data_IF_401743367038
#
_entry.id   IF_401743367038
#
_cell.length_a   1.000
_cell.length_b   1.000
_cell.length_c   1.000
_cell.angle_alpha   90.00
_cell.angle_beta   90.00
_cell.angle_gamma   90.00
#
_symmetry.space_group_name_H-M   'P 1'
#
loop_
_entity.id
_entity.type
_entity.pdbx_description
1 polymer ?
#
# COMPACT_ATOMS: atom_id res chain seq x y z
N UNK A 1 -15.31 7.71 12.93
CA UNK A 1 -14.08 7.22 12.65
C UNK A 1 -13.66 7.80 11.36
N UNK A 2 -12.57 8.86 11.30
CA UNK A 2 -12.23 9.46 9.87
C UNK A 2 -11.25 8.34 9.76
N UNK A 3 -11.39 7.67 8.56
CA UNK A 3 -10.70 7.05 7.61
C UNK A 3 -10.25 7.29 6.15
N UNK A 4 -8.80 6.88 5.97
CA UNK A 4 -8.53 7.22 4.80
C UNK A 4 -7.72 5.80 4.16
N UNK A 5 -7.84 5.84 3.02
CA UNK A 5 -7.38 4.29 2.32
C UNK A 5 -6.39 5.14 1.56
N UNK A 6 -5.29 3.86 2.05
CA UNK A 6 -3.60 4.30 1.52
C UNK A 6 -3.50 3.03 0.44
N UNK A 7 -3.35 3.30 -0.40
CA UNK A 7 -3.17 2.20 -1.94
C UNK A 7 -2.21 2.22 -1.88
N UNK A 8 -1.37 1.11 -2.01
CA UNK A 8 0.24 0.49 -2.23
C UNK A 8 0.45 -0.60 -3.71
N UNK A 9 0.95 0.40 -4.24
CA UNK A 9 1.45 -0.29 -5.91
C UNK A 9 0.84 -0.98 -6.44
N UNK A 10 -0.38 -0.68 -6.51
CA UNK A 10 -1.88 -1.56 -7.65
C UNK A 10 -1.55 -0.90 -9.08
N UNK A 11 -0.53 -1.43 -9.67
CA UNK A 11 0.35 -1.15 -10.90
C UNK A 11 0.07 -2.06 -12.19
N UNK A 12 0.42 -1.75 -13.31
CA UNK A 12 1.05 -2.90 -14.33
C UNK A 12 1.81 -3.85 -14.27
N UNK A 13 3.19 -3.39 -14.04
CA UNK A 13 4.44 -3.64 -13.57
C UNK A 13 3.91 -5.25 -12.09
N UNK A 14 3.20 -5.41 -12.12
CA UNK A 14 3.40 -5.94 -10.39
C UNK A 14 1.70 -7.14 -11.30
N UNK A 15 1.12 -6.61 -12.46
CA UNK A 15 0.26 -7.54 -12.47
C UNK A 15 -0.76 -8.41 -12.05
N UNK A 16 -2.00 -6.87 -10.97
CA UNK A 16 -2.15 -7.23 -9.77
C UNK A 16 -3.84 -8.30 -10.60
N UNK A 17 -4.48 -9.07 -9.57
CA UNK A 17 -5.54 -9.67 -10.09
C UNK A 17 -6.98 -8.80 -10.10
N UNK A 18 -7.31 -8.86 -11.39
CA UNK A 18 -8.61 -7.65 -11.60
C UNK A 18 -9.26 -7.85 -10.91
N UNK A 19 -9.68 -8.59 -10.28
CA UNK A 19 -10.73 -8.64 -8.83
C UNK A 19 -10.01 -7.76 -7.68
N UNK A 20 -8.44 -8.02 -7.26
CA UNK A 20 -8.15 -7.24 -6.34
C UNK A 20 -8.04 -5.89 -7.01
N UNK A 21 -8.26 -5.38 -8.54
CA UNK A 21 -8.50 -3.96 -8.45
C UNK A 21 -9.49 -3.07 -8.66
N UNK A 22 -10.97 -3.93 -8.64
CA UNK A 22 -11.98 -3.21 -9.09
C UNK A 22 -12.27 -3.57 -7.53
N UNK A 23 -12.37 -4.35 -6.31
CA UNK A 23 -12.49 -4.01 -4.95
C UNK A 23 -11.77 -3.34 -4.61
N UNK A 24 -10.93 -3.25 -4.74
CA UNK A 24 -9.71 -1.62 -3.88
C UNK A 24 -10.72 -0.02 -4.85
N UNK A 25 -10.92 -0.15 -6.17
CA UNK A 25 -11.97 1.12 -6.71
C UNK A 25 -12.92 1.10 -6.31
N UNK A 26 -13.23 0.24 -5.68
CA UNK A 26 -14.84 0.17 -5.29
C UNK A 26 -15.02 1.12 -3.80
N UNK A 27 -13.96 0.23 -3.16
CA UNK A 27 -13.67 0.55 -1.61
C UNK A 27 -13.27 1.72 -2.00
N UNK A 28 -12.51 2.78 -2.50
CA UNK A 28 -11.83 4.02 -3.16
C UNK A 28 -12.96 4.92 -3.36
N UNK A 29 -14.20 4.57 -3.87
CA UNK A 29 -15.29 5.31 -3.70
C UNK A 29 -15.93 5.85 -2.86
N UNK A 30 -15.53 5.26 -1.12
CA UNK A 30 -16.52 5.84 -0.09
C UNK A 30 -15.40 6.25 1.00
N UNK A 31 -14.60 6.78 0.82
CA UNK A 31 -13.33 7.09 1.61
C UNK A 31 -12.57 8.02 0.66
N UNK A 32 -11.76 9.04 1.23
CA UNK A 32 -10.52 9.59 0.99
C UNK A 32 -9.24 8.74 0.76
N UNK A 33 -8.88 8.76 -0.75
CA UNK A 33 -7.86 8.00 -1.00
C UNK A 33 -6.73 8.74 -1.64
N UNK A 34 -5.20 8.16 -1.24
CA UNK A 34 -4.30 8.15 -1.10
C UNK A 34 -3.28 6.77 -2.06
N UNK A 35 -3.09 6.65 -3.24
CA UNK A 35 -1.94 5.70 -3.62
C UNK A 35 -0.80 5.88 -4.02
N UNK A 36 0.44 5.25 -3.74
CA UNK A 36 1.41 5.48 -4.49
C UNK A 36 1.50 4.22 -5.64
N UNK A 37 2.99 4.89 -6.71
CA UNK A 37 3.23 3.91 -7.59
C UNK A 37 4.65 3.76 -7.46
N UNK A 38 5.25 2.73 -7.59
CA UNK A 38 6.71 2.23 -7.55
C UNK A 38 7.51 2.56 -9.29
N UNK A 39 7.97 3.42 -9.29
CA UNK A 39 8.60 3.73 -10.50
C UNK A 39 10.59 3.39 -10.83
N UNK A 40 11.43 2.91 -11.46
CA UNK A 40 12.29 2.39 -11.75
C UNK A 40 13.43 3.66 -12.01
N UNK A 41 14.10 3.91 -11.13
CA UNK A 41 15.69 4.86 -11.34
C UNK A 41 17.22 4.39 -11.02
N UNK A 42 17.66 4.03 -11.51
CA UNK A 42 18.49 2.43 -10.63
C UNK A 42 19.71 3.41 -10.35
N UNK A 43 19.67 5.15 -10.89
CA UNK A 43 20.37 6.03 -9.96
C UNK A 43 19.86 6.15 -8.23
N UNK A 44 18.59 5.78 -7.75
CA UNK A 44 18.09 6.01 -6.40
C UNK A 44 17.88 4.96 -5.88
N UNK A 45 17.64 3.70 -6.41
CA UNK A 45 17.31 2.45 -6.15
C UNK A 45 18.16 1.12 -7.00
N UNK A 46 18.63 0.14 -6.23
CA UNK A 46 20.02 -0.89 -6.70
C UNK A 46 19.23 -1.80 -7.09
N UNK A 47 17.55 -2.03 -7.75
CA UNK A 47 16.76 -3.45 -7.77
C UNK A 47 17.53 -3.94 -8.77
N UNK A 48 17.81 -3.51 -10.10
CA UNK A 48 18.51 -4.48 -11.04
C UNK A 48 19.51 -4.49 -10.57
N UNK A 49 20.47 -4.09 -10.01
CA UNK A 49 21.99 -4.37 -9.71
C UNK A 49 22.15 -5.31 -8.62
N UNK A 50 21.10 -5.34 -7.79
CA UNK A 50 21.04 -6.03 -6.34
C UNK A 50 19.86 -7.69 -6.91
N UNK A 51 18.97 -7.55 -7.15
CA UNK A 51 17.51 -8.26 -7.87
C UNK A 51 17.54 -8.85 -9.01
N UNK A 52 18.12 -8.50 -10.03
CA UNK A 52 18.41 -8.72 -10.85
C UNK A 52 16.18 -8.17 -11.85
N UNK A 53 15.95 -7.47 -11.65
CA UNK A 53 14.44 -7.08 -11.58
C UNK A 53 13.85 -5.32 -11.12
N UNK A 54 13.41 -4.81 -11.43
CA UNK A 54 13.06 -3.52 -11.72
C UNK A 54 11.26 -3.60 -11.79
N UNK A 55 10.79 -2.04 -11.42
CA UNK A 55 9.61 -2.04 -11.23
C UNK A 55 8.96 -0.69 -12.80
N UNK A 56 8.62 -1.09 -13.61
CA UNK A 56 7.96 -0.60 -14.46
C UNK A 56 8.71 1.00 -14.35
N UNK A 57 9.42 1.69 -15.78
CA UNK A 57 9.78 3.03 -15.78
C UNK A 57 8.43 4.30 -15.53
N UNK A 58 7.46 3.85 -16.26
CA UNK A 58 6.34 4.78 -16.49
C UNK A 58 5.06 4.29 -16.29
N UNK A 59 4.86 3.16 -15.03
CA UNK A 59 4.04 3.01 -14.53
C UNK A 59 3.09 3.79 -14.04
N UNK A 60 1.61 3.70 -13.83
CA UNK A 60 0.54 4.36 -13.27
C UNK A 60 -0.04 3.56 -12.34
N UNK A 61 -1.42 4.36 -11.66
CA UNK A 61 -2.16 3.77 -10.45
C UNK A 61 -2.83 3.13 -11.48
N UNK A 62 -3.63 1.36 -11.22
CA UNK A 62 -4.78 0.94 -12.45
C UNK A 62 -5.67 1.18 -10.76
N UNK A 63 -6.15 1.80 -10.15
CA UNK A 63 -7.14 2.35 -9.54
C UNK A 63 -7.19 4.25 -9.30
N UNK A 64 -8.31 4.55 -9.19
CA UNK A 64 -8.37 6.04 -8.95
C UNK A 64 -8.14 6.52 -7.99
N UNK A 65 -7.57 7.52 -7.28
CA UNK A 65 -7.17 8.12 -6.09
C UNK A 65 -7.21 9.47 -5.62
N UNK A 66 -7.67 10.61 -4.86
CA UNK A 66 -7.82 11.34 -5.01
C UNK A 66 -6.30 12.35 -5.19
N UNK A 67 -5.23 11.60 -4.45
CA UNK A 67 -4.12 11.53 -4.71
C UNK A 67 -2.92 10.38 -5.10
N UNK A 68 -1.76 11.01 -6.02
CA UNK A 68 -0.81 9.59 -6.40
C UNK A 68 0.13 10.39 -6.32
N UNK A 69 1.16 9.18 -5.62
CA UNK A 69 2.62 9.99 -5.09
C UNK A 69 3.48 8.66 -5.91
N UNK A 70 4.48 9.34 -6.89
CA UNK A 70 5.42 8.65 -7.36
C UNK A 70 6.41 8.41 -6.17
N UNK A 71 7.17 7.24 -5.82
CA UNK A 71 8.16 6.76 -5.30
C UNK A 71 9.03 6.07 -6.03
N UNK A 72 10.51 6.00 -5.78
CA UNK A 72 11.39 4.97 -6.42
C UNK A 72 12.13 3.75 -5.27
N UNK A 73 11.26 3.20 -4.40
CA UNK A 73 11.83 2.32 -3.08
C UNK A 73 10.34 1.57 -3.12
N UNK A 74 10.92 1.47 -1.88
CA UNK A 74 9.80 0.17 -0.99
C UNK A 74 9.40 0.88 0.02
N UNK A 75 9.67 2.25 0.71
CA UNK A 75 8.53 2.96 1.80
C UNK A 75 8.05 3.54 1.16
N UNK A 76 6.79 4.39 1.01
CA UNK A 76 6.11 6.14 1.02
C UNK A 76 7.23 6.97 1.34
N UNK A 77 7.03 7.87 0.27
CA UNK A 77 7.67 9.66 -0.10
C UNK A 77 6.83 9.70 1.37
N UNK A 78 8.23 11.15 1.80
CA UNK A 78 8.01 12.16 2.76
C UNK A 78 6.96 12.77 2.44
N UNK A 79 6.74 12.93 1.13
CA UNK A 79 5.29 13.98 0.27
C UNK A 79 3.94 12.99 1.03
N UNK A 80 4.49 11.80 0.69
CA UNK A 80 3.07 11.18 1.25
C UNK A 80 2.43 11.18 2.04
N UNK A 81 3.35 11.02 3.42
CA UNK A 81 3.00 10.88 5.10
C UNK A 81 2.56 11.94 5.12
N UNK A 82 3.36 13.24 4.97
CA UNK A 82 3.15 14.33 5.52
C UNK A 82 1.41 14.75 4.42
N UNK A 83 0.99 14.56 4.00
CA UNK A 83 -0.23 14.31 2.56
C UNK A 83 -0.92 13.68 4.00
N UNK A 84 -1.01 12.16 4.31
CA UNK A 84 -1.85 11.90 5.18
C UNK A 84 -1.83 12.15 6.39
N UNK A 85 -0.44 12.81 6.86
CA UNK A 85 -0.93 13.87 8.36
C UNK A 85 -2.20 14.94 8.04
N UNK A 86 -1.95 15.48 7.16
CA UNK A 86 -2.28 16.87 7.10
C UNK A 86 -4.30 16.67 7.11
N UNK A 87 -4.68 14.76 6.25
CA UNK A 87 -5.91 14.92 6.50
C UNK A 87 -6.26 14.77 7.65
N UNK A 88 -5.58 14.25 8.89
CA UNK A 88 -6.26 14.44 10.71
C UNK A 88 -6.95 12.88 10.24
N UNK A 89 -6.85 11.45 10.24
CA UNK A 89 -7.07 10.58 9.56
C UNK A 89 -6.89 10.01 11.64
N UNK A 90 -8.44 9.07 11.84
CA UNK A 90 -8.23 8.51 12.96
C UNK A 90 -7.61 7.10 12.71
N UNK A 91 -7.58 6.99 11.30
CA UNK A 91 -6.72 5.58 11.27
C UNK A 91 -6.63 5.59 9.31
N UNK A 92 -5.58 4.66 8.84
CA UNK A 92 -5.55 4.72 7.67
C UNK A 92 -5.26 3.48 7.51
N UNK A 93 -6.27 3.12 6.36
CA UNK A 93 -6.58 1.91 6.05
C UNK A 93 -5.27 1.94 4.86
N UNK A 94 -4.91 0.28 4.63
CA UNK A 94 -3.76 0.00 4.15
C UNK A 94 -4.04 -1.03 3.20
N UNK A 95 -3.67 -1.21 1.94
CA UNK A 95 -3.97 -2.46 1.02
C UNK A 95 -3.21 -2.33 0.02
N UNK A 96 -3.08 -3.11 -0.74
CA UNK A 96 -2.48 -3.28 -2.50
C UNK A 96 -1.12 -4.13 -1.98
N UNK A 97 -0.16 -4.14 -3.04
CA UNK A 97 0.65 -4.88 -3.05
C UNK A 97 2.55 -4.46 -2.88
N UNK A 98 2.38 -5.14 -2.07
CA UNK A 98 3.08 -6.60 -1.70
C UNK A 98 2.87 -6.67 0.10
N UNK A 99 2.39 -7.41 0.24
CA UNK A 99 2.00 -7.37 2.09
C UNK A 99 2.83 -7.42 3.07
N UNK A 100 4.29 -8.90 2.31
CA UNK A 100 5.34 -8.41 2.82
C UNK A 100 6.75 -7.61 2.45
N UNK A 101 6.35 -6.92 1.73
CA UNK A 101 7.16 -5.45 1.52
C UNK A 101 6.60 -4.12 1.48
N UNK A 102 6.36 -3.63 0.10
CA UNK A 102 5.65 -1.99 0.08
C UNK A 102 4.92 -1.66 1.14
N UNK A 103 3.82 -3.05 1.01
CA UNK A 103 2.62 -2.94 2.03
C UNK A 103 3.23 -2.60 3.47
N UNK A 104 3.89 -3.54 3.77
CA UNK A 104 4.94 -3.38 4.84
C UNK A 104 5.80 -2.24 5.60
N UNK A 105 6.62 -1.87 4.58
CA UNK A 105 7.20 -0.73 4.54
C UNK A 105 6.41 0.29 4.86
N UNK A 106 5.43 0.64 4.53
CA UNK A 106 4.25 1.80 4.15
C UNK A 106 3.78 1.31 5.56
N UNK A 107 3.60 0.28 6.14
CA UNK A 107 3.38 0.35 7.90
C UNK A 107 4.19 0.86 8.85
N UNK A 108 5.63 0.55 8.84
CA UNK A 108 6.66 1.16 9.60
C UNK A 108 6.76 2.71 9.00
N UNK A 109 6.39 3.16 8.11
CA UNK A 109 6.51 5.07 7.68
C UNK A 109 5.38 5.26 8.57
N UNK A 110 4.36 4.76 8.38
CA UNK A 110 2.79 5.85 8.75
C UNK A 110 3.13 5.44 10.27
N UNK A 111 3.33 4.52 11.11
CA UNK A 111 3.31 3.99 12.72
C UNK A 111 4.88 4.66 13.19
N UNK A 112 5.87 5.33 12.56
CA UNK A 112 6.79 5.81 13.18
C UNK A 112 6.43 7.85 12.87
N UNK A 113 5.17 7.86 11.85
CA UNK A 113 4.83 9.08 11.35
C UNK A 113 3.83 9.53 12.84
N UNK A 114 3.54 8.09 13.20
CA UNK A 114 2.44 8.47 14.61
C UNK A 114 0.81 8.14 13.80
N UNK A 115 0.24 7.77 12.60
CA UNK A 115 -0.48 7.40 12.19
C UNK A 115 -0.53 5.78 12.40
N UNK A 116 -1.91 5.66 12.58
CA UNK A 116 -2.52 4.19 13.23
C UNK A 116 -2.88 3.44 11.91
N UNK A 117 -2.23 2.76 11.05
CA UNK A 117 -1.78 1.94 9.94
C UNK A 117 -2.88 0.72 10.64
N UNK A 118 -3.16 0.37 9.77
CA UNK A 118 -4.58 -0.86 9.88
C UNK A 118 -4.67 -1.37 8.58
N UNK A 119 -3.98 -2.84 8.32
CA UNK A 119 -3.96 -4.09 7.36
C UNK A 119 -5.63 -4.50 6.67
N UNK A 120 -5.91 -4.37 5.17
CA UNK A 120 -6.78 -4.84 5.09
C UNK A 120 -6.59 -6.32 4.41
N UNK A 121 -6.53 -7.22 4.62
CA UNK A 121 -5.68 -8.56 4.03
C UNK A 121 -6.37 -9.24 2.80
N UNK A 122 -7.99 -8.50 2.88
CA UNK A 122 -8.11 -9.63 1.52
C UNK A 122 -8.40 -8.62 0.24
N UNK A 123 -7.54 -7.27 0.36
CA UNK A 123 -7.30 -6.37 -0.28
C UNK A 123 -5.71 -6.47 -0.59
N UNK A 124 -4.98 -7.44 -0.36
CA UNK A 124 -3.54 -7.34 -0.13
C UNK A 124 -2.72 -8.44 -0.93
N UNK A 125 -1.98 -8.34 -1.65
CA UNK A 125 -1.49 -9.39 -2.31
C UNK A 125 0.30 -9.87 -2.14
N UNK A 126 0.52 -11.00 -1.47
CA UNK A 126 1.98 -10.96 -1.07
C UNK A 126 2.97 -11.11 -2.06
N UNK A 127 4.43 -11.17 -1.82
CA UNK A 127 5.32 -11.49 -2.98
C UNK A 127 5.46 -12.63 -3.32
N UNK A 128 6.85 -12.85 -3.68
CA UNK A 128 6.57 -14.56 -4.50
C UNK A 128 7.45 -15.82 -2.92
N UNK A 129 7.37 -14.61 -1.90
CA UNK A 129 7.77 -15.73 -1.16
C UNK A 129 6.66 -16.16 -0.27
N UNK A 130 5.19 -15.62 -0.37
CA UNK A 130 4.31 -15.68 0.17
C UNK A 130 3.08 -15.02 -0.71
N UNK A 131 2.34 -15.64 -1.68
CA UNK A 131 1.44 -14.84 -2.65
C UNK A 131 0.28 -14.30 -1.99
N UNK A 132 -0.44 -15.53 -0.76
CA UNK A 132 -1.72 -15.38 -0.17
C UNK A 132 -0.99 -13.92 0.90
N UNK A 133 -0.10 -13.53 1.17
CA UNK A 133 -0.34 -12.56 2.07
C UNK A 133 0.00 -12.98 3.58
N UNK A 134 -0.62 -14.21 3.86
CA UNK A 134 -0.19 -14.74 5.39
C UNK A 134 0.82 -14.35 6.13
N UNK A 135 1.75 -14.32 5.37
CA UNK A 135 3.18 -13.79 5.69
C UNK A 135 3.08 -12.92 6.16
N UNK A 136 2.51 -11.57 5.29
CA UNK A 136 2.64 -9.91 5.36
C UNK A 136 2.08 -9.79 6.89
N UNK A 137 0.72 -10.15 6.19
CA UNK A 137 -0.30 -10.13 7.56
C UNK A 137 -0.17 -10.45 8.90
N UNK A 138 0.99 -11.63 9.32
CA UNK A 138 1.33 -11.92 10.25
C UNK A 138 2.41 -11.37 10.75
N UNK A 139 3.63 -10.28 10.26
CA UNK A 139 4.33 -9.62 10.51
C UNK A 139 3.90 -8.03 10.59
N UNK A 140 2.70 -7.28 10.01
CA UNK A 140 1.94 -6.61 10.39
C UNK A 140 1.31 -6.84 11.46
N UNK A 141 0.57 -8.09 11.99
CA UNK A 141 0.10 -8.29 13.21
C UNK A 141 1.10 -7.90 14.14
N UNK A 142 2.30 -8.45 14.02
CA UNK A 142 3.98 -8.27 14.96
C UNK A 142 4.17 -7.16 15.65
N UNK A 143 3.79 -5.92 14.27
CA UNK A 143 4.36 -4.52 14.43
C UNK A 143 3.56 -3.73 14.66
N UNK A 144 2.39 -3.95 14.15
CA UNK A 144 1.63 -3.05 14.31
C UNK A 144 0.49 -2.91 14.93
N UNK A 145 -0.01 -4.05 14.96
CA UNK A 145 -1.05 -4.64 16.28
C UNK A 145 -2.82 -4.55 15.06
N UNK A 146 -2.84 -3.54 14.43
CA UNK A 146 -3.80 -3.73 13.72
C UNK A 146 -4.22 -4.35 12.20
N UNK A 147 -5.06 -5.16 11.75
CA UNK A 147 -5.73 -6.44 11.48
C UNK A 147 -6.58 -6.45 10.62
N UNK A 148 -7.45 -6.17 10.37
CA UNK A 148 -9.18 -6.12 10.06
C UNK A 148 -9.02 -7.81 9.80
N UNK A 149 -10.15 -8.17 10.37
CA UNK A 149 -10.98 -9.13 10.44
C UNK A 149 -12.02 -10.25 8.92
N UNK A 150 -12.69 -8.68 8.63
CA UNK A 150 -13.61 -8.81 7.30
C UNK A 150 -14.49 -7.75 6.94
N UNK A 151 -15.64 -7.53 6.34
CA UNK A 151 -15.20 -6.52 5.80
C UNK A 151 -16.28 -5.76 6.60
N UNK A 152 -17.14 -6.44 7.73
CA UNK A 152 -17.58 -5.40 8.70
C UNK A 152 -16.83 -4.21 9.48
N UNK A 153 -15.65 -5.08 9.82
CA UNK A 153 -14.66 -3.99 10.47
C UNK A 153 -14.22 -2.54 9.35
N UNK A 154 -14.81 -2.20 8.45
CA UNK A 154 -14.91 -0.97 7.80
C UNK A 154 -14.99 -0.02 8.42
N UNK A 155 -16.70 -0.65 8.60
CA UNK A 155 -17.29 0.38 9.06
C UNK A 155 -18.09 1.25 8.67
N UNK A 156 -18.16 0.74 7.06
CA UNK A 156 -19.46 1.51 5.98
C UNK A 156 -20.90 1.02 5.91
#
# INVERSE_FOLDING_TARGET
MKQVLYIVDVQPSFNPPGKLVEDIASLARHMPSVASVERHDESITPFERQLGWKPGPSDTSLVPADRVFIKYGYAPTREAVDYLLSLTPDRVLVCGIQADTCVLAAGFALFDAGLHPTLIPWLTVGSSLDRSGALGARLWKHHFGAVLEGPDDLGL
#
